data_IF_421751060340
#
_entry.id   IF_421751060340
#
_cell.length_a   1.000
_cell.length_b   1.000
_cell.length_c   1.000
_cell.angle_alpha   90.00
_cell.angle_beta   90.00
_cell.angle_gamma   90.00
#
_symmetry.space_group_name_H-M   'P 1'
#
loop_
_entity.id
_entity.type
_entity.pdbx_description
1 polymer ?
#
# COMPACT_ATOMS: atom_id res chain seq x y z
N UNK A 1 0.83 -8.07 -11.43
CA UNK A 1 0.64 -9.66 -10.81
C UNK A 1 0.31 -8.74 -9.27
N UNK A 2 -1.16 -9.78 -8.93
CA UNK A 2 -1.42 -9.07 -7.40
C UNK A 2 -1.35 -9.75 -6.01
N UNK A 3 0.02 -9.41 -5.39
CA UNK A 3 0.06 -10.31 -4.94
C UNK A 3 -0.76 -10.29 -3.23
N UNK A 4 -1.39 -10.94 -2.41
CA UNK A 4 -2.29 -10.39 -1.28
C UNK A 4 -1.74 -11.22 0.39
N UNK A 5 -1.12 -10.98 0.92
CA UNK A 5 -0.41 -11.66 1.93
C UNK A 5 -1.29 -11.12 3.03
N UNK A 6 -1.94 -11.87 3.26
CA UNK A 6 -2.88 -11.86 5.17
C UNK A 6 -2.05 -12.72 6.39
N UNK A 7 -2.80 -12.56 7.19
CA UNK A 7 -1.88 -13.51 8.43
C UNK A 7 -1.33 -12.40 9.61
N UNK A 8 -1.12 -13.03 10.90
CA UNK A 8 -1.31 -12.32 12.11
C UNK A 8 -0.17 -11.80 11.98
N UNK A 9 0.51 -10.52 12.99
CA UNK A 9 1.44 -9.87 13.30
C UNK A 9 2.63 -11.05 13.92
N UNK A 10 4.26 -10.50 13.38
CA UNK A 10 5.07 -11.38 13.65
C UNK A 10 5.80 -12.86 12.80
N UNK A 11 4.36 -12.72 11.53
CA UNK A 11 5.12 -13.91 10.56
C UNK A 11 6.26 -13.40 9.39
N UNK A 12 6.58 -12.22 9.57
CA UNK A 12 7.70 -12.30 8.40
C UNK A 12 6.65 -11.49 6.89
N UNK A 13 5.70 -11.22 7.11
CA UNK A 13 4.89 -10.78 5.87
C UNK A 13 5.64 -9.67 5.12
N UNK A 14 5.60 -8.58 5.91
CA UNK A 14 6.17 -7.04 5.90
C UNK A 14 7.61 -7.41 5.43
N UNK A 15 8.57 -8.15 5.85
CA UNK A 15 10.12 -8.59 5.43
C UNK A 15 9.96 -9.31 3.97
N UNK A 16 9.23 -10.28 3.57
CA UNK A 16 8.76 -10.81 2.31
C UNK A 16 8.34 -9.78 1.40
N UNK A 17 7.62 -8.80 1.34
CA UNK A 17 7.20 -7.65 1.01
C UNK A 17 8.03 -6.96 0.43
N UNK A 18 8.69 -6.51 1.69
CA UNK A 18 9.61 -5.75 1.41
C UNK A 18 11.52 -5.90 0.36
N UNK A 19 11.31 -7.59 0.86
CA UNK A 19 12.38 -8.09 -0.11
C UNK A 19 11.81 -8.15 -1.38
N UNK A 20 10.89 -8.88 -1.80
CA UNK A 20 10.79 -8.72 -3.12
C UNK A 20 10.37 -7.31 -3.74
N UNK A 21 9.70 -5.85 -3.33
CA UNK A 21 9.87 -4.44 -3.56
C UNK A 21 11.14 -4.18 -4.07
N UNK A 22 12.10 -4.69 -3.44
CA UNK A 22 13.35 -3.88 -3.56
C UNK A 22 14.13 -4.81 -4.75
N UNK A 23 13.72 -6.50 -5.07
CA UNK A 23 14.00 -7.56 -5.72
C UNK A 23 13.42 -6.59 -7.43
N UNK A 24 12.19 -6.29 -6.94
CA UNK A 24 11.68 -5.88 -8.58
C UNK A 24 12.33 -4.49 -8.66
N UNK A 25 12.73 -3.25 -7.81
CA UNK A 25 13.10 -2.16 -8.26
C UNK A 25 14.68 -2.72 -9.16
N UNK A 26 15.42 -3.38 -8.29
CA UNK A 26 16.72 -3.61 -8.30
C UNK A 26 16.68 -4.44 -9.61
N UNK A 27 16.06 -5.58 -9.87
CA UNK A 27 16.24 -6.25 -11.11
C UNK A 27 15.22 -5.99 -12.16
N UNK A 28 14.16 -5.69 -12.36
CA UNK A 28 13.56 -5.54 -12.95
C UNK A 28 13.10 -3.84 -13.12
N UNK A 29 13.70 -2.65 -12.29
CA UNK A 29 13.59 -1.58 -12.87
C UNK A 29 12.14 -0.90 -12.41
N UNK A 30 11.01 -2.06 -12.05
CA UNK A 30 9.67 -1.57 -11.37
C UNK A 30 9.31 -0.44 -11.02
N UNK A 31 8.53 0.11 -11.14
CA UNK A 31 8.14 1.51 -9.93
C UNK A 31 7.27 0.70 -9.07
N UNK A 32 7.91 0.91 -7.43
CA UNK A 32 7.40 0.25 -6.38
C UNK A 32 6.73 1.21 -5.51
N UNK A 33 5.72 1.20 -4.85
CA UNK A 33 5.86 2.28 -3.66
C UNK A 33 5.45 1.27 -2.55
N UNK A 34 5.77 1.71 -1.57
CA UNK A 34 4.99 1.25 -0.18
C UNK A 34 4.19 2.27 0.76
N UNK A 35 2.86 1.95 0.89
CA UNK A 35 1.89 2.54 2.22
C UNK A 35 1.85 1.43 2.63
N UNK A 36 1.47 2.54 3.94
CA UNK A 36 0.71 1.88 5.19
C UNK A 36 -0.49 2.11 4.60
N UNK A 37 -1.39 0.94 4.81
CA UNK A 37 -3.40 1.09 4.99
C UNK A 37 -3.62 2.14 5.73
N UNK A 38 -3.51 2.53 6.54
CA UNK A 38 -3.86 3.49 7.40
C UNK A 38 -3.47 4.65 6.26
N UNK A 39 -2.18 5.10 6.27
CA UNK A 39 -1.83 6.63 5.21
C UNK A 39 -2.42 6.27 4.03
N UNK A 40 -2.56 5.30 3.49
CA UNK A 40 -3.32 5.52 2.22
C UNK A 40 -4.71 5.94 2.02
N UNK A 41 -5.62 5.10 3.19
CA UNK A 41 -7.20 5.19 3.81
C UNK A 41 -7.04 7.02 4.15
N UNK A 42 -6.50 7.64 4.80
CA UNK A 42 -6.19 8.92 5.16
C UNK A 42 -6.21 9.86 4.02
N UNK A 43 -5.18 9.77 3.53
CA UNK A 43 -5.16 9.89 1.99
C UNK A 43 -5.51 10.20 0.92
N UNK A 44 -6.47 9.35 0.72
CA UNK A 44 -7.92 9.43 -0.14
C UNK A 44 -9.18 9.84 0.26
N UNK A 45 -9.17 9.82 1.94
CA UNK A 45 -10.41 10.35 3.01
C UNK A 45 -9.48 12.00 2.23
N UNK A 46 -8.90 12.32 2.99
CA UNK A 46 -8.40 13.97 2.26
C UNK A 46 -9.10 14.24 0.84
N UNK A 47 -8.51 13.53 0.26
CA UNK A 47 -8.52 13.36 -1.52
C UNK A 47 -9.67 13.71 -1.83
N UNK A 48 -10.81 12.93 -1.27
CA UNK A 48 -12.28 12.88 -1.52
C UNK A 48 -12.83 14.37 -0.84
N UNK A 49 -12.10 14.51 0.39
CA UNK A 49 -12.60 15.77 1.62
C UNK A 49 -12.46 16.86 0.32
N UNK A 50 -11.44 17.02 -0.46
CA UNK A 50 -10.97 18.50 -1.37
C UNK A 50 -11.35 18.60 -2.87
N UNK A 51 -12.55 17.41 -2.71
CA UNK A 51 -12.54 17.64 -4.18
C UNK A 51 -12.49 17.11 -5.46
N UNK A 52 -10.65 16.50 -5.02
CA UNK A 52 -10.00 15.94 -6.11
C UNK A 52 -9.44 14.61 -6.10
N UNK A 53 -10.73 13.40 -5.90
CA UNK A 53 -11.12 12.62 -6.05
C UNK A 53 -10.28 11.98 -7.62
N UNK A 54 -9.42 10.75 -7.30
CA UNK A 54 -8.93 10.32 -8.54
C UNK A 54 -7.28 10.41 -8.48
N UNK A 55 -6.47 11.63 -8.14
CA UNK A 55 -5.31 12.15 -8.71
C UNK A 55 -4.57 10.52 -7.80
N UNK A 56 -4.63 10.40 -6.79
CA UNK A 56 -4.05 9.31 -6.03
C UNK A 56 -4.11 8.06 -6.39
N UNK A 57 -5.56 7.55 -7.01
CA UNK A 57 -5.78 6.49 -7.80
C UNK A 57 -5.16 5.85 -9.20
N UNK A 58 -4.53 7.15 -9.61
CA UNK A 58 -4.50 7.53 -11.10
C UNK A 58 -2.56 7.68 -11.06
N UNK A 59 -2.26 8.22 -9.61
CA UNK A 59 -0.81 8.22 -9.41
C UNK A 59 -0.52 6.47 -9.40
N UNK A 60 -1.27 5.78 -8.40
CA UNK A 60 -1.53 4.33 -7.88
C UNK A 60 -1.49 3.14 -9.38
N UNK A 61 -2.46 3.96 -10.48
CA UNK A 61 -2.01 2.71 -11.67
C UNK A 61 -0.78 2.83 -12.54
N UNK A 62 -0.29 4.21 -12.24
CA UNK A 62 0.88 4.30 -12.82
C UNK A 62 1.98 3.12 -12.41
N UNK A 63 1.97 2.74 -11.19
CA UNK A 63 2.82 2.07 -10.59
C UNK A 63 2.69 0.64 -10.97
N UNK A 64 3.97 -0.27 -11.33
CA UNK A 64 3.83 -1.71 -11.43
C UNK A 64 3.81 -2.71 -10.24
N UNK A 65 3.79 -2.15 -9.01
CA UNK A 65 3.67 -2.80 -8.09
C UNK A 65 3.47 -2.11 -6.28
N UNK A 66 2.02 -2.22 -6.02
CA UNK A 66 2.09 -1.24 -4.54
C UNK A 66 1.64 -2.20 -3.44
N UNK A 67 2.56 -2.38 -2.62
CA UNK A 67 2.99 -2.93 -1.08
C UNK A 67 1.82 -2.44 -0.13
N UNK A 68 1.25 -2.70 0.71
CA UNK A 68 0.43 -2.25 2.20
C UNK A 68 0.81 -3.23 3.22
N UNK A 69 1.55 -2.55 4.12
CA UNK A 69 1.42 -3.05 5.28
C UNK A 69 0.59 -2.39 6.42
N UNK A 70 0.71 -3.17 7.20
CA UNK A 70 -0.23 -2.36 8.50
C UNK A 70 -1.72 -2.95 7.88
N UNK A 71 -2.35 -3.89 7.30
CA UNK A 71 -3.56 -4.21 7.27
C UNK A 71 -4.29 -3.92 8.29
N UNK A 72 -3.81 -4.29 9.65
CA UNK A 72 -4.66 -4.81 11.08
C UNK A 72 -5.05 -4.30 11.33
N UNK A 73 -4.42 -2.89 11.16
CA UNK A 73 -5.18 -1.11 12.23
C UNK A 73 -6.11 -0.65 11.78
N UNK A 74 -6.91 -0.74 10.91
CA UNK A 74 -7.76 0.12 10.63
C UNK A 74 -8.64 0.74 12.40
N UNK A 75 -8.47 2.01 12.61
CA UNK A 75 -8.90 2.42 13.64
C UNK A 75 -10.51 2.19 13.65
N UNK A 76 -11.21 1.42 14.02
CA UNK A 76 -12.38 1.11 14.54
C UNK A 76 -12.79 2.21 15.16
N UNK A 77 -13.31 3.59 14.24
CA UNK A 77 -14.10 4.67 14.76
C UNK A 77 -15.18 3.30 15.61
N UNK A 78 -15.13 3.70 17.16
CA UNK A 78 -15.89 3.66 18.04
C UNK A 78 -16.90 4.81 18.08
N UNK A 79 -17.90 4.62 17.12
CA UNK A 79 -19.05 4.87 17.81
C UNK A 79 -20.21 4.26 18.65
#
# INVERSE_FOLDING_TARGET
MRILKRGGPGTGKTHVATALGIQAIDHHRRKVRFFSTIELVNALEQQKAKGKAGQIAESLACLDLVILDALGYLPFSAS
#
